data_IF_828920746335
#
_entry.id   IF_828920746335
#
_cell.length_a   1.000
_cell.length_b   1.000
_cell.length_c   1.000
_cell.angle_alpha   90.00
_cell.angle_beta   90.00
_cell.angle_gamma   90.00
#
_symmetry.space_group_name_H-M   'P 1'
#
loop_
_entity.id
_entity.type
_entity.pdbx_description
1 polymer ?
#
# COMPACT_ATOMS: atom_id res chain seq x y z
N UNK A 1 -23.52 1.03 -2.72
CA UNK A 1 -24.01 0.47 -3.86
C UNK A 1 -23.00 0.02 -4.79
N UNK A 2 -23.51 -1.22 -5.97
CA UNK A 2 -22.43 -1.28 -6.83
C UNK A 2 -22.27 -0.46 -7.96
N UNK A 3 -21.19 0.26 -8.35
CA UNK A 3 -20.99 1.39 -9.48
C UNK A 3 -20.03 0.27 -10.85
N UNK A 4 -19.76 -0.57 -10.67
CA UNK A 4 -19.13 -1.31 -11.81
C UNK A 4 -18.27 -2.98 -11.32
N UNK A 5 -17.96 -3.59 -12.20
CA UNK A 5 -17.58 -5.14 -12.58
C UNK A 5 -16.65 -4.79 -12.97
N UNK A 6 -16.02 -5.98 -12.83
CA UNK A 6 -14.76 -5.99 -14.23
C UNK A 6 -14.28 -7.87 -13.64
N UNK A 7 -13.36 -8.20 -14.93
CA UNK A 7 -12.42 -9.54 -14.46
C UNK A 7 -11.16 -8.88 -13.93
N UNK A 8 -11.11 -7.61 -13.54
CA UNK A 8 -10.04 -7.20 -13.07
C UNK A 8 -8.72 -6.70 -14.10
N UNK A 9 -8.66 -6.80 -15.45
CA UNK A 9 -7.94 -6.58 -16.61
C UNK A 9 -7.33 -5.36 -16.58
N UNK A 10 -6.36 -5.08 -16.20
CA UNK A 10 -5.49 -3.61 -16.93
C UNK A 10 -4.25 -3.88 -17.48
N UNK A 11 -3.38 -2.58 -18.03
CA UNK A 11 -2.02 -2.47 -18.35
C UNK A 11 -1.83 -1.18 -17.71
N UNK A 12 -0.47 -1.46 -16.94
CA UNK A 12 0.03 -0.11 -16.23
C UNK A 12 1.13 0.85 -17.44
N UNK A 13 0.81 2.01 -17.05
CA UNK A 13 1.45 3.01 -17.95
C UNK A 13 2.41 3.74 -16.96
N UNK A 14 2.88 3.77 -15.89
CA UNK A 14 3.48 4.16 -15.52
C UNK A 14 4.31 3.79 -15.10
N UNK A 15 5.96 4.32 -14.16
CA UNK A 15 7.24 3.81 -14.65
C UNK A 15 7.56 2.76 -14.16
N UNK A 16 6.64 2.06 -13.47
CA UNK A 16 7.07 0.66 -12.62
C UNK A 16 6.53 -0.42 -13.46
N UNK A 17 5.11 -0.38 -13.74
CA UNK A 17 4.71 -1.22 -14.69
C UNK A 17 4.59 -1.27 -15.98
N UNK A 18 4.63 0.32 -17.04
CA UNK A 18 4.84 0.56 -18.05
C UNK A 18 4.69 -0.45 -18.71
N UNK A 19 3.32 -0.43 -19.42
CA UNK A 19 2.97 -1.81 -21.08
C UNK A 19 2.73 -2.47 -20.21
N UNK A 20 3.07 -3.08 -19.51
CA UNK A 20 3.01 -4.88 -19.14
C UNK A 20 1.04 -4.89 -18.42
N UNK A 21 0.81 -5.97 -18.88
CA UNK A 21 -0.54 -5.97 -18.53
C UNK A 21 -0.77 -7.14 -17.15
N UNK A 22 -1.84 -6.64 -16.40
CA UNK A 22 -1.80 -7.34 -14.96
C UNK A 22 -3.38 -7.84 -14.86
N UNK A 23 -3.80 -8.24 -14.06
CA UNK A 23 -4.69 -8.97 -13.31
C UNK A 23 -4.86 -8.08 -11.88
N UNK A 24 -6.32 -7.82 -11.13
CA UNK A 24 -6.80 -8.03 -9.91
C UNK A 24 -7.91 -8.84 -9.71
N UNK A 25 -7.76 -10.40 -10.50
CA UNK A 25 -8.96 -11.19 -10.90
C UNK A 25 -10.40 -10.51 -10.88
N UNK A 26 -11.34 -11.20 -10.27
CA UNK A 26 -12.86 -10.70 -10.30
C UNK A 26 -12.67 -9.37 -9.44
N UNK A 27 -13.08 -8.17 -9.58
CA UNK A 27 -12.99 -6.85 -9.14
C UNK A 27 -14.55 -6.19 -9.35
N UNK A 28 -14.53 -5.37 -8.46
CA UNK A 28 -15.91 -4.48 -8.26
C UNK A 28 -15.76 -3.15 -7.52
N UNK A 29 -15.83 -2.17 -7.79
CA UNK A 29 -16.14 -1.21 -7.43
C UNK A 29 -17.17 -0.53 -6.93
N UNK A 30 -17.50 -0.06 -5.65
CA UNK A 30 -18.72 0.12 -4.83
C UNK A 30 -18.60 0.84 -3.75
N UNK A 31 -19.74 1.94 -3.99
CA UNK A 31 -19.87 3.01 -3.04
C UNK A 31 -20.24 2.70 -2.09
N UNK A 32 -20.09 3.14 -0.90
CA UNK A 32 -20.52 3.12 0.32
C UNK A 32 -20.32 4.52 1.27
N UNK A 33 -21.38 5.21 1.17
CA UNK A 33 -21.57 6.28 1.92
C UNK A 33 -21.09 7.43 1.06
N UNK A 34 -20.97 7.29 -0.36
CA UNK A 34 -19.97 8.38 -1.05
C UNK A 34 -18.50 8.21 -0.93
N UNK A 35 -18.07 7.09 -0.70
CA UNK A 35 -16.87 6.46 -0.63
C UNK A 35 -16.75 5.65 -1.59
N UNK A 36 -15.60 5.86 -2.54
CA UNK A 36 -15.47 4.49 -3.30
C UNK A 36 -14.29 3.48 -2.67
N UNK A 37 -14.73 2.42 -3.37
CA UNK A 37 -13.71 1.16 -2.92
C UNK A 37 -13.68 0.50 -3.99
N UNK A 38 -12.56 0.30 -4.15
CA UNK A 38 -12.14 -0.83 -5.20
C UNK A 38 -11.64 -2.26 -4.62
N UNK A 39 -12.61 -3.07 -4.72
CA UNK A 39 -12.72 -4.13 -4.15
C UNK A 39 -12.35 -4.70 -5.16
N UNK A 40 -11.19 -6.02 -4.60
CA UNK A 40 -10.27 -6.73 -5.70
C UNK A 40 -10.03 -8.20 -5.10
N UNK A 41 -9.85 -9.29 -6.14
CA UNK A 41 -9.77 -10.68 -5.24
C UNK A 41 -8.15 -11.29 -5.04
N UNK A 42 -7.84 -10.94 -6.08
CA UNK A 42 -5.98 -10.46 -6.07
C UNK A 42 -5.32 -9.14 -5.83
N UNK A 43 -4.42 -9.45 -4.49
CA UNK A 43 -3.74 -8.39 -4.15
C UNK A 43 -2.60 -8.07 -4.35
N UNK A 44 -2.09 -6.71 -4.93
CA UNK A 44 -0.97 -6.39 -5.65
C UNK A 44 -0.59 -5.09 -4.90
N UNK A 45 0.43 -4.50 -4.97
CA UNK A 45 0.91 -3.43 -4.37
C UNK A 45 0.31 -1.99 -5.62
N UNK A 46 -0.14 -1.39 -4.98
CA UNK A 46 -0.81 0.20 -5.84
C UNK A 46 0.55 0.69 -6.19
N UNK A 47 1.23 0.51 -7.22
CA UNK A 47 2.52 1.35 -8.14
C UNK A 47 1.82 2.08 -9.10
N UNK A 48 1.14 2.00 -9.52
CA UNK A 48 0.15 2.35 -11.00
C UNK A 48 -1.00 3.08 -10.94
N UNK A 49 -1.17 4.26 -11.43
CA UNK A 49 -2.32 5.01 -11.96
C UNK A 49 -3.85 3.76 -12.51
N UNK A 50 -3.37 2.83 -12.86
CA UNK A 50 -4.15 2.62 -13.67
C UNK A 50 -4.69 1.71 -13.32
N UNK A 51 -3.99 1.06 -11.65
CA UNK A 51 -4.82 0.39 -11.17
C UNK A 51 -5.77 1.01 -10.55
N UNK A 52 -6.56 2.07 -11.03
CA UNK A 52 -7.69 2.52 -10.50
C UNK A 52 -8.36 2.96 -11.64
N UNK A 53 -7.99 3.66 -12.72
CA UNK A 53 -8.21 4.23 -13.78
C UNK A 53 -8.65 3.41 -14.41
N UNK A 54 -8.38 2.20 -14.80
CA UNK A 54 -9.09 1.18 -15.70
C UNK A 54 -10.36 1.02 -14.87
N UNK A 55 -10.99 1.21 -13.95
CA UNK A 55 -11.96 0.64 -12.94
C UNK A 55 -12.98 1.81 -13.24
N UNK A 56 -12.24 3.20 -13.65
CA UNK A 56 -13.22 4.03 -13.98
C UNK A 56 -13.30 4.71 -12.62
N UNK A 57 -11.85 4.76 -11.39
CA UNK A 57 -11.71 6.08 -11.03
C UNK A 57 -10.79 6.68 -11.13
N UNK A 58 -10.72 8.04 -11.59
CA UNK A 58 -9.61 8.92 -11.81
C UNK A 58 -9.28 9.49 -10.25
N UNK A 59 -7.90 9.25 -10.32
CA UNK A 59 -7.36 9.67 -8.71
C UNK A 59 -7.30 11.28 -8.63
N UNK A 60 -6.98 11.89 -9.84
CA UNK A 60 -6.94 13.43 -9.64
C UNK A 60 -8.38 13.86 -9.25
N UNK A 61 -9.16 13.19 -9.62
CA UNK A 61 -10.80 14.15 -9.40
C UNK A 61 -10.80 13.92 -7.91
N UNK A 62 -10.64 13.16 -6.83
CA UNK A 62 -10.65 12.98 -5.45
C UNK A 62 -9.83 13.94 -4.37
N UNK A 63 -10.34 14.04 -3.74
CA UNK A 63 -10.22 14.92 -2.69
C UNK A 63 -9.32 14.04 -2.00
N UNK A 64 -9.59 12.90 -1.46
CA UNK A 64 -8.66 12.11 -0.67
C UNK A 64 -8.38 10.93 -1.54
N UNK A 65 -7.26 10.33 -1.48
CA UNK A 65 -7.16 8.42 -2.10
C UNK A 65 -6.58 8.17 -0.64
N UNK A 66 -6.83 7.41 -0.40
CA UNK A 66 -6.59 5.83 0.54
C UNK A 66 -5.74 4.85 0.21
N UNK A 67 -4.56 4.54 0.29
CA UNK A 67 -4.02 3.18 0.27
C UNK A 67 -3.40 2.77 1.14
N UNK A 68 -2.84 1.38 0.92
CA UNK A 68 -2.70 0.01 1.99
C UNK A 68 -1.36 -0.06 1.01
N UNK A 69 -0.22 0.93 1.44
CA UNK A 69 1.11 1.05 1.01
C UNK A 69 1.75 1.62 2.26
N UNK A 70 3.22 1.80 2.14
CA UNK A 70 4.31 2.58 3.02
C UNK A 70 5.54 3.48 1.73
N UNK A 71 5.42 3.00 0.74
CA UNK A 71 7.06 3.25 -0.01
C UNK A 71 6.42 3.45 -1.34
N UNK A 72 5.78 2.33 -2.34
CA UNK A 72 6.16 1.98 -3.86
C UNK A 72 5.12 3.17 -4.35
N UNK A 73 3.74 3.44 -3.42
CA UNK A 73 2.88 4.19 -4.13
C UNK A 73 3.71 5.69 -4.60
N UNK A 74 4.76 5.80 -4.11
CA UNK A 74 4.74 7.48 -4.23
C UNK A 74 5.27 7.49 -5.38
N UNK A 75 6.13 6.46 -6.16
CA UNK A 75 6.40 6.78 -7.84
C UNK A 75 4.80 7.14 -8.52
N UNK A 76 4.45 6.76 -8.16
CA UNK A 76 2.70 7.02 -9.10
C UNK A 76 2.13 8.25 -8.24
N UNK A 77 1.73 8.15 -7.31
CA UNK A 77 0.64 8.86 -6.49
C UNK A 77 1.02 10.52 -6.41
N UNK A 78 2.49 10.44 -5.81
CA UNK A 78 3.09 11.77 -5.38
C UNK A 78 2.94 13.01 -6.14
N UNK A 79 3.18 12.32 -7.65
CA UNK A 79 3.41 13.79 -8.52
C UNK A 79 1.86 14.04 -8.49
N UNK A 80 0.60 13.46 -8.10
CA UNK A 80 -0.51 14.20 -8.24
C UNK A 80 -1.28 14.28 -7.46
N UNK A 81 -0.38 14.82 -6.14
CA UNK A 81 -1.04 14.86 -4.76
C UNK A 81 -0.64 15.73 -4.18
N UNK A 82 -1.39 17.21 -3.23
CA UNK A 82 -0.48 18.25 -3.04
C UNK A 82 0.24 17.96 -1.10
N UNK A 83 -0.48 16.64 -0.80
CA UNK A 83 0.34 16.17 0.39
C UNK A 83 -0.11 14.52 0.58
N UNK A 84 1.00 13.74 1.16
CA UNK A 84 1.27 11.99 1.83
C UNK A 84 0.89 12.32 2.89
N UNK A 85 -0.07 11.59 3.37
CA UNK A 85 -0.06 11.52 5.12
C UNK A 85 -0.03 9.83 5.56
N UNK A 86 1.46 9.35 6.42
CA UNK A 86 1.19 8.05 6.34
C UNK A 86 0.61 7.92 7.84
N UNK A 87 -0.23 6.80 7.76
CA UNK A 87 -1.14 6.09 9.03
C UNK A 87 -0.61 4.85 9.14
N UNK A 88 -0.15 4.98 10.87
CA UNK A 88 -0.21 3.61 11.25
C UNK A 88 -1.37 3.71 11.65
N UNK A 89 -2.22 2.27 10.97
CA UNK A 89 -3.74 1.67 11.07
C UNK A 89 -3.62 0.72 12.64
N UNK A 90 -2.32 0.28 13.02
CA UNK A 90 -2.15 -0.67 14.16
C UNK A 90 -2.02 -2.18 14.36
N UNK A 91 -2.50 -2.58 12.61
CA UNK A 91 -2.59 -3.80 12.10
C UNK A 91 -0.95 -4.30 12.30
N UNK A 92 -1.11 -6.15 11.49
CA UNK A 92 0.07 -6.01 10.86
C UNK A 92 1.08 -5.24 10.55
N UNK A 93 2.42 -4.95 9.54
CA UNK A 93 2.69 -3.78 9.04
C UNK A 93 2.62 -2.60 10.11
N UNK A 94 2.68 -2.55 11.01
CA UNK A 94 2.74 -1.58 11.86
C UNK A 94 3.95 -1.24 12.04
N UNK A 95 4.88 -0.29 12.24
CA UNK A 95 6.32 0.07 12.47
C UNK A 95 6.48 -0.64 14.18
N UNK A 96 5.61 -0.35 14.80
CA UNK A 96 5.61 -0.46 16.17
C UNK A 96 6.06 -2.27 16.61
N UNK A 97 7.30 -2.27 16.33
CA UNK A 97 7.97 -4.33 16.88
C UNK A 97 7.09 -4.52 17.92
N UNK A 98 7.28 -3.75 19.11
CA UNK A 98 6.95 -3.80 20.54
C UNK A 98 5.47 -4.78 20.59
N UNK A 99 4.72 -4.08 20.03
CA UNK A 99 3.47 -4.51 20.25
C UNK A 99 3.37 -5.89 19.47
N UNK A 100 4.03 -6.56 18.21
CA UNK A 100 4.20 -7.96 18.18
C UNK A 100 4.58 -9.23 18.89
N UNK A 101 4.10 -9.90 19.44
CA UNK A 101 4.65 -11.08 20.47
C UNK A 101 5.71 -11.96 19.65
N UNK A 102 6.71 -11.44 20.09
CA UNK A 102 8.34 -12.33 19.21
C UNK A 102 8.37 -12.89 19.88
N UNK A 103 8.26 -14.49 20.03
CA UNK A 103 8.59 -15.28 21.27
C UNK A 103 10.30 -15.91 20.84
N UNK A 104 10.79 -15.94 19.59
CA UNK A 104 11.84 -17.02 18.87
C UNK A 104 12.74 -15.83 18.03
N UNK A 105 13.03 -14.70 18.65
CA UNK A 105 13.81 -13.70 18.33
C UNK A 105 15.00 -14.08 18.70
N UNK A 106 16.15 -13.87 18.10
CA UNK A 106 17.34 -13.75 19.42
C UNK A 106 17.34 -12.65 20.06
N UNK A 107 17.87 -12.52 21.23
CA UNK A 107 18.24 -11.74 22.14
C UNK A 107 19.56 -11.16 22.47
N UNK A 108 19.95 -9.66 23.43
CA UNK A 108 18.93 -8.59 22.79
C UNK A 108 18.80 -8.35 21.49
N UNK A 109 17.67 -7.43 21.29
CA UNK A 109 17.50 -7.12 19.67
C UNK A 109 16.75 -5.50 20.29
N UNK A 110 17.52 -4.97 19.04
CA UNK A 110 17.10 -3.27 19.28
C UNK A 110 15.95 -3.35 18.14
N UNK A 111 14.66 -2.97 18.45
CA UNK A 111 14.05 -2.40 19.47
C UNK A 111 13.46 -2.60 20.52
N UNK A 112 13.67 -3.97 20.86
CA UNK A 112 12.43 -5.10 21.50
C UNK A 112 13.01 -5.03 22.91
N UNK A 113 14.32 -4.88 23.10
CA UNK A 113 15.21 -5.01 23.91
C UNK A 113 15.57 -3.83 24.44
N UNK A 114 15.30 -2.37 25.04
CA UNK A 114 15.55 -1.32 25.18
C UNK A 114 16.97 -1.41 26.22
N UNK A 115 17.52 -2.41 27.02
CA UNK A 115 18.98 -2.43 27.23
C UNK A 115 19.85 -3.05 26.39
N UNK A 116 19.57 -2.81 25.43
CA UNK A 116 20.41 -2.86 24.15
C UNK A 116 21.83 -2.31 24.00
N UNK A 117 22.79 -3.25 24.47
CA UNK A 117 24.46 -2.77 24.17
C UNK A 117 24.69 -2.87 22.98
N UNK A 118 25.02 -1.51 21.98
CA UNK A 118 25.49 -1.62 20.42
C UNK A 118 26.92 -2.35 20.75
N UNK A 119 27.27 -3.62 20.54
CA UNK A 119 28.68 -4.29 20.47
C UNK A 119 28.83 -3.86 19.36
N UNK A 120 30.75 -3.09 19.55
CA UNK A 120 31.14 -1.95 18.57
C UNK A 120 31.64 -3.33 17.31
N UNK A 121 31.27 -2.28 16.60
CA UNK A 121 31.90 -2.85 15.24
C UNK A 121 33.61 -3.30 15.36
N UNK A 122 34.19 -4.41 15.02
CA UNK A 122 35.70 -4.41 14.91
C UNK A 122 35.97 -3.40 14.47
N UNK A 123 37.16 -2.85 14.83
CA UNK A 123 37.89 -1.51 14.32
C UNK A 123 38.70 -2.86 13.23
N UNK A 124 37.97 -2.31 11.85
CA UNK A 124 39.17 -2.92 10.45
C UNK A 124 40.97 -1.91 10.93
#
# INVERSE_FOLDING_TARGET
>A
MIRGLSDGAYVGDGQIQGGLAHSFGPTAVIDVDGIEVLVVSESQQMVDLQQLRAFGIEPRERRVLALKSMQHFRAAFEPIVGKVIVCDAGALATPRAERRPYIRVPRPLWPLDRDFERQGRPEA
#
